data_IF_172585771289
#
_entry.id   IF_172585771289
#
_cell.length_a   1.000
_cell.length_b   1.000
_cell.length_c   1.000
_cell.angle_alpha   90.00
_cell.angle_beta   90.00
_cell.angle_gamma   90.00
#
_symmetry.space_group_name_H-M   'P 1'
#
loop_
_entity.id
_entity.type
_entity.pdbx_description
1 polymer ?
#
# COMPACT_ATOMS: atom_id res chain seq x y z
N UNK A 1 -5.72 59.12 -10.60
CA UNK A 1 -5.85 58.19 -9.18
C UNK A 1 -6.09 56.66 -9.89
N UNK A 2 -5.10 56.22 -9.83
CA UNK A 2 -4.92 55.09 -10.83
C UNK A 2 -3.81 54.23 -9.91
N UNK A 3 -3.22 54.27 -8.88
CA UNK A 3 -2.12 53.57 -7.76
C UNK A 3 -2.82 53.24 -6.56
N UNK A 4 -4.39 53.02 -6.43
CA UNK A 4 -4.93 52.17 -5.46
C UNK A 4 -5.41 50.51 -5.43
N UNK A 5 -5.68 50.22 -6.57
CA UNK A 5 -5.82 48.82 -6.79
C UNK A 5 -4.85 48.00 -7.01
N UNK A 6 -3.45 47.83 -7.39
CA UNK A 6 -2.67 47.11 -7.24
C UNK A 6 -2.29 46.53 -5.80
N UNK A 7 -2.11 47.71 -4.87
CA UNK A 7 -1.63 47.47 -3.74
C UNK A 7 -2.76 46.56 -2.70
N UNK A 8 -4.14 46.12 -3.37
CA UNK A 8 -5.19 45.33 -2.07
C UNK A 8 -4.84 44.11 -3.03
N UNK A 9 -4.36 43.87 -3.94
CA UNK A 9 -4.32 42.42 -4.58
C UNK A 9 -2.77 41.77 -3.67
N UNK A 10 -1.88 42.39 -3.48
CA UNK A 10 -0.60 41.99 -3.01
C UNK A 10 -0.91 41.97 -1.52
N UNK A 11 -1.73 42.47 -0.34
CA UNK A 11 -2.25 41.84 0.19
C UNK A 11 -3.14 40.94 0.38
N UNK A 12 -4.16 40.75 -0.31
CA UNK A 12 -4.90 39.33 -0.66
C UNK A 12 -3.92 38.30 -0.72
N UNK A 13 -2.94 38.26 -1.75
CA UNK A 13 -1.60 37.28 -2.37
C UNK A 13 -0.90 37.12 -0.54
N UNK A 14 -0.63 38.00 0.25
CA UNK A 14 0.21 37.84 1.87
C UNK A 14 -0.77 36.86 2.58
N UNK A 15 -1.66 37.31 2.60
CA UNK A 15 -2.72 36.72 3.39
C UNK A 15 -3.44 35.20 2.88
N UNK A 16 -3.33 34.92 1.78
CA UNK A 16 -3.66 33.90 0.99
C UNK A 16 -2.14 32.97 1.49
N UNK A 17 -1.01 33.52 1.32
CA UNK A 17 0.29 32.68 1.75
C UNK A 17 0.18 32.56 3.22
N UNK A 18 0.06 33.33 4.19
CA UNK A 18 0.13 33.39 5.61
C UNK A 18 -1.61 32.13 5.98
N UNK A 19 -2.17 31.43 5.15
CA UNK A 19 -3.51 30.27 5.51
C UNK A 19 -2.41 29.28 4.97
N UNK A 20 -1.62 29.35 3.99
CA UNK A 20 -0.98 27.94 3.88
C UNK A 20 -0.66 27.25 5.24
N UNK A 21 -1.72 26.26 5.36
CA UNK A 21 -1.92 25.60 6.70
C UNK A 21 -0.56 24.87 7.39
N UNK A 22 0.32 25.37 8.67
CA UNK A 22 1.02 25.04 9.36
C UNK A 22 0.94 23.47 9.27
N UNK A 23 1.48 22.97 8.58
CA UNK A 23 1.49 21.37 8.40
C UNK A 23 3.15 21.24 8.65
N UNK A 24 2.90 20.94 10.46
CA UNK A 24 4.02 21.23 11.08
C UNK A 24 4.65 19.87 10.46
N UNK A 25 6.15 20.28 10.15
CA UNK A 25 7.28 19.61 9.65
C UNK A 25 7.27 17.71 10.56
N UNK A 26 7.27 17.08 9.62
CA UNK A 26 7.63 15.80 10.35
C UNK A 26 8.64 15.69 10.96
N UNK A 27 8.76 15.23 12.55
CA UNK A 27 9.61 15.46 13.72
C UNK A 27 10.61 14.12 13.68
N UNK A 28 11.98 13.98 13.41
CA UNK A 28 12.76 12.78 13.46
C UNK A 28 12.43 12.28 14.94
N UNK A 29 12.18 10.72 15.05
CA UNK A 29 12.13 9.99 16.19
C UNK A 29 13.46 9.81 16.60
N UNK A 30 13.76 9.78 17.89
CA UNK A 30 15.11 9.49 18.27
C UNK A 30 14.55 8.20 19.33
N UNK A 31 15.95 7.68 19.30
CA UNK A 31 16.21 6.43 20.31
C UNK A 31 16.46 7.32 21.80
N UNK A 32 16.12 5.88 22.80
CA UNK A 32 17.13 6.63 24.68
C UNK A 32 18.23 7.29 24.28
N UNK A 33 19.30 6.99 23.42
CA UNK A 33 20.67 7.64 23.28
C UNK A 33 20.63 9.06 22.51
N UNK A 34 19.33 9.41 22.36
CA UNK A 34 19.44 10.66 20.93
C UNK A 34 19.78 10.70 19.82
N UNK A 35 19.71 9.39 19.45
CA UNK A 35 20.23 9.05 18.02
C UNK A 35 18.97 8.88 16.80
N UNK A 36 19.03 9.40 15.92
CA UNK A 36 18.16 9.19 15.29
C UNK A 36 17.14 7.61 14.73
N UNK A 37 16.49 7.43 14.98
CA UNK A 37 16.07 6.04 14.68
C UNK A 37 15.89 5.79 13.10
N UNK A 38 16.72 4.73 12.55
CA UNK A 38 16.19 4.09 10.82
C UNK A 38 15.84 3.29 10.54
N UNK A 39 15.24 2.81 9.48
CA UNK A 39 14.07 2.00 8.93
C UNK A 39 15.41 0.61 8.77
N UNK A 40 14.03 -0.24 9.23
CA UNK A 40 15.10 -1.83 9.21
C UNK A 40 15.90 -1.46 10.94
N UNK A 41 15.91 -1.21 11.43
CA UNK A 41 16.64 -0.66 12.67
C UNK A 41 15.42 -1.52 13.68
N UNK A 42 17.05 -2.38 14.53
CA UNK A 42 16.36 -3.02 15.80
C UNK A 42 16.53 -2.51 17.10
N UNK A 43 15.02 -2.53 17.53
CA UNK A 43 14.99 -1.41 18.59
C UNK A 43 14.39 -2.70 20.08
N UNK A 44 14.56 -2.80 21.39
CA UNK A 44 13.76 -2.79 22.47
C UNK A 44 12.90 -1.89 22.91
N UNK A 45 11.18 -2.49 22.83
CA UNK A 45 10.54 -0.86 22.98
C UNK A 45 10.50 -1.16 24.36
N UNK A 46 10.24 -0.12 25.24
CA UNK A 46 10.57 -0.10 26.82
C UNK A 46 9.21 0.65 27.61
N UNK A 47 8.32 0.22 27.65
CA UNK A 47 7.15 0.85 28.35
C UNK A 47 7.61 1.97 29.89
N UNK A 48 7.51 3.02 29.98
CA UNK A 48 7.79 3.87 30.99
C UNK A 48 7.05 3.49 32.47
N UNK A 49 7.59 2.50 32.65
CA UNK A 49 7.18 2.25 34.27
C UNK A 49 6.97 0.67 34.21
N UNK A 50 7.08 0.10 33.48
CA UNK A 50 6.55 -1.54 33.15
C UNK A 50 7.56 -2.26 32.23
N UNK A 51 7.74 -3.42 32.04
CA UNK A 51 8.45 -4.39 31.61
C UNK A 51 8.97 -4.18 30.09
N UNK A 52 9.54 -4.78 29.68
CA UNK A 52 10.04 -5.10 27.61
C UNK A 52 8.67 -5.43 27.07
N UNK A 53 8.69 -5.28 25.76
CA UNK A 53 7.63 -5.62 25.38
C UNK A 53 7.64 -6.99 24.49
N UNK A 54 7.33 -8.37 24.81
CA UNK A 54 7.49 -9.63 24.45
C UNK A 54 5.89 -10.21 23.84
N UNK A 55 6.66 -11.59 23.81
CA UNK A 55 5.16 -12.65 23.41
C UNK A 55 4.68 -13.85 24.24
N UNK A 56 3.50 -13.38 24.39
CA UNK A 56 3.05 -15.17 25.39
C UNK A 56 1.83 -15.81 24.16
N UNK A 57 2.06 -17.29 24.39
CA UNK A 57 1.19 -17.87 23.39
C UNK A 57 -0.46 -17.71 24.33
N UNK A 58 -1.21 -18.02 23.72
CA UNK A 58 -2.63 -17.42 24.13
C UNK A 58 -3.53 -18.35 23.00
N UNK A 59 -4.57 -19.08 23.65
CA UNK A 59 -5.24 -20.13 23.11
C UNK A 59 -6.81 -19.69 22.91
N UNK A 60 -7.16 -19.14 21.69
CA UNK A 60 -8.52 -19.20 21.13
C UNK A 60 -9.42 -19.81 21.27
N UNK A 61 -10.49 -19.99 21.11
CA UNK A 61 -11.29 -20.94 20.94
C UNK A 61 -11.41 -21.72 20.06
N UNK A 62 -11.30 -23.25 20.40
CA UNK A 62 -10.32 -24.09 19.13
C UNK A 62 -11.26 -24.28 18.13
N UNK A 63 -11.88 -23.81 17.37
CA UNK A 63 -12.94 -23.91 16.89
C UNK A 63 -12.23 -22.71 15.14
N UNK A 64 -11.59 -22.08 15.66
CA UNK A 64 -11.51 -21.21 14.66
C UNK A 64 -9.83 -20.12 14.65
N UNK A 65 -9.05 -20.24 15.57
CA UNK A 65 -7.61 -20.37 15.94
C UNK A 65 -7.07 -21.01 17.32
N UNK A 66 -6.55 -22.24 16.85
CA UNK A 66 -5.52 -23.23 18.28
C UNK A 66 -4.90 -21.99 18.49
N UNK A 67 -4.03 -21.00 18.02
CA UNK A 67 -3.41 -20.34 19.01
C UNK A 67 -2.95 -19.26 18.53
N UNK A 68 -2.34 -18.38 19.07
CA UNK A 68 -1.59 -16.90 18.50
C UNK A 68 -0.92 -16.21 19.77
N UNK A 69 -0.10 -15.45 19.07
CA UNK A 69 1.33 -14.81 19.97
C UNK A 69 0.64 -13.94 20.59
N UNK A 70 0.41 -13.43 21.54
CA UNK A 70 -0.24 -12.20 22.05
C UNK A 70 1.20 -11.10 22.30
N UNK A 71 0.85 -10.19 22.12
CA UNK A 71 1.76 -8.92 22.15
C UNK A 71 1.70 -8.50 23.76
N UNK A 72 2.63 -8.71 24.87
CA UNK A 72 2.24 -8.22 26.32
C UNK A 72 3.51 -7.39 26.54
N UNK A 73 3.33 -6.15 27.57
CA UNK A 73 3.82 -5.71 28.46
C UNK A 73 4.61 -6.72 29.60
N UNK A 74 6.11 -6.69 30.19
CA UNK A 74 6.76 -7.66 30.77
C UNK A 74 6.08 -7.00 32.32
N UNK A 75 5.63 -7.85 33.22
CA UNK A 75 5.42 -8.23 34.07
C UNK A 75 6.18 -6.97 35.61
N UNK A 76 7.56 -7.46 34.84
CA UNK A 76 8.40 -6.63 35.79
C UNK A 76 9.52 -5.66 35.09
N UNK A 77 10.19 -4.84 35.29
CA UNK A 77 11.07 -4.07 34.26
C UNK A 77 12.10 -4.72 34.57
N UNK A 78 12.77 -6.16 34.91
CA UNK A 78 13.74 -6.99 34.42
C UNK A 78 13.73 -7.41 33.33
N UNK A 79 12.36 -7.62 32.46
CA UNK A 79 12.24 -8.05 31.29
C UNK A 79 12.80 -7.12 30.82
N UNK A 80 13.82 -7.65 29.90
CA UNK A 80 13.99 -6.35 28.58
C UNK A 80 13.44 -6.22 27.76
N UNK A 81 12.17 -7.20 27.11
CA UNK A 81 11.15 -7.31 26.08
C UNK A 81 12.34 -8.57 25.01
N UNK A 82 11.69 -8.50 24.13
CA UNK A 82 11.86 -9.04 22.60
C UNK A 82 12.55 -7.52 21.95
N UNK A 83 13.65 -7.88 20.77
CA UNK A 83 13.64 -6.84 20.00
C UNK A 83 12.89 -7.10 18.98
N UNK A 84 12.65 -5.47 18.49
CA UNK A 84 11.35 -5.05 17.25
C UNK A 84 12.23 -4.44 16.21
N UNK A 85 12.06 -5.10 15.26
CA UNK A 85 12.82 -4.24 13.74
C UNK A 85 11.28 -3.29 13.04
N UNK A 86 11.71 -2.28 12.48
CA UNK A 86 10.78 -1.11 12.12
C UNK A 86 10.80 -1.25 11.01
N UNK A 87 10.16 -1.24 10.09
CA UNK A 87 10.54 -0.97 8.48
C UNK A 87 9.35 -0.07 8.24
N UNK A 88 9.92 0.47 6.99
CA UNK A 88 8.41 1.02 6.18
C UNK A 88 7.15 0.55 5.79
N UNK A 89 6.15 0.76 6.12
CA UNK A 89 5.07 0.06 5.38
C UNK A 89 4.89 0.12 3.71
N UNK A 90 5.80 1.33 3.20
CA UNK A 90 5.89 1.57 1.54
C UNK A 90 7.76 1.37 1.28
N UNK A 91 7.31 0.45 0.18
CA UNK A 91 8.86 0.51 -0.30
C UNK A 91 9.18 1.36 -1.25
N UNK A 92 8.01 1.86 -1.82
CA UNK A 92 7.93 2.88 -2.91
C UNK A 92 8.60 3.94 -2.42
N UNK A 93 8.49 4.39 -1.89
CA UNK A 93 9.27 5.99 -1.38
C UNK A 93 10.77 5.45 -0.57
N UNK A 94 11.56 5.92 -1.33
CA UNK A 94 13.13 5.83 -0.91
C UNK A 94 12.71 6.20 0.81
N UNK A 95 12.86 5.82 1.70
CA UNK A 95 12.51 6.19 3.26
C UNK A 95 13.44 6.83 3.41
N UNK A 96 12.88 8.17 4.24
CA UNK A 96 13.89 9.45 4.43
C UNK A 96 15.06 8.13 5.24
N UNK A 97 16.29 8.37 5.45
CA UNK A 97 17.08 7.52 5.90
C UNK A 97 16.50 6.89 7.76
N UNK A 98 15.90 8.23 8.24
CA UNK A 98 15.66 8.33 9.51
C UNK A 98 13.72 7.85 9.89
N UNK A 99 13.17 7.53 10.51
CA UNK A 99 11.87 7.36 10.74
C UNK A 99 11.67 8.73 11.53
N UNK A 100 10.51 9.19 10.87
CA UNK A 100 9.61 10.27 11.43
C UNK A 100 8.45 10.26 12.08
N UNK A 101 7.55 11.15 12.79
CA UNK A 101 6.27 11.09 13.23
C UNK A 101 5.49 10.97 12.14
N UNK A 102 5.68 11.17 11.05
CA UNK A 102 4.67 10.97 9.76
C UNK A 102 4.66 9.90 8.93
N UNK A 103 6.05 9.06 9.70
CA UNK A 103 6.54 7.32 9.21
C UNK A 103 5.33 6.66 9.11
N UNK A 104 4.84 6.21 8.39
CA UNK A 104 4.21 5.11 7.98
C UNK A 104 5.08 3.59 8.07
N UNK A 105 4.90 2.77 9.29
CA UNK A 105 5.51 1.65 10.07
C UNK A 105 5.00 0.59 9.80
N UNK A 106 5.39 -1.00 9.59
CA UNK A 106 5.34 -1.90 9.67
C UNK A 106 6.30 -2.49 11.15
N UNK A 107 5.87 -2.76 12.32
CA UNK A 107 6.84 -3.64 13.24
C UNK A 107 6.74 -5.13 13.75
N UNK A 108 7.93 -5.64 13.57
CA UNK A 108 8.17 -6.96 13.58
C UNK A 108 8.99 -7.41 14.67
N UNK A 109 9.14 -8.80 15.54
CA UNK A 109 10.06 -9.16 16.19
C UNK A 109 11.31 -9.30 15.64
N UNK A 110 12.29 -9.36 15.56
CA UNK A 110 13.59 -9.62 15.20
C UNK A 110 13.76 -11.19 15.40
N UNK A 111 13.03 -11.48 16.18
CA UNK A 111 13.59 -12.81 17.08
C UNK A 111 12.03 -13.06 17.86
N UNK A 112 11.29 -14.11 17.33
CA UNK A 112 10.60 -14.65 17.84
C UNK A 112 10.75 -16.24 18.78
N UNK A 113 10.68 -16.60 19.60
CA UNK A 113 11.10 -18.13 20.07
C UNK A 113 10.34 -19.46 19.16
N UNK A 114 10.66 -20.26 19.35
CA UNK A 114 10.13 -21.39 18.40
C UNK A 114 8.66 -21.82 18.93
N UNK A 115 7.63 -21.57 18.55
CA UNK A 115 6.41 -21.85 18.88
C UNK A 115 5.50 -22.81 17.75
N UNK A 116 4.52 -23.39 18.65
CA UNK A 116 3.26 -23.87 18.02
C UNK A 116 2.44 -22.62 17.16
N UNK A 117 2.56 -21.61 17.02
CA UNK A 117 0.78 -21.06 16.58
C UNK A 117 1.60 -20.02 15.34
N UNK A 118 2.67 -19.74 14.79
CA UNK A 118 3.52 -18.84 13.69
C UNK A 118 4.77 -18.96 13.73
N UNK A 119 5.24 -19.00 12.41
CA UNK A 119 6.62 -18.79 11.68
C UNK A 119 6.52 -17.04 11.53
N UNK A 120 5.90 -16.37 11.87
CA UNK A 120 5.48 -15.23 11.08
C UNK A 120 6.46 -14.19 12.74
N UNK A 121 6.69 -12.78 12.50
CA UNK A 121 6.95 -12.08 13.79
C UNK A 121 6.26 -10.65 13.16
N UNK A 122 5.16 -10.28 12.50
CA UNK A 122 4.55 -9.90 12.14
C UNK A 122 3.74 -9.23 12.80
N UNK A 123 3.92 -8.11 13.64
CA UNK A 123 2.65 -7.34 14.54
C UNK A 123 1.31 -6.99 13.45
N UNK A 124 0.15 -7.55 14.36
CA UNK A 124 -1.14 -7.07 13.90
C UNK A 124 -2.22 -6.55 14.60
N UNK A 125 -3.03 -6.17 14.20
CA UNK A 125 -4.46 -5.68 14.66
C UNK A 125 -5.39 -6.94 14.91
N UNK A 126 -5.57 -7.32 15.86
CA UNK A 126 -7.13 -7.94 15.75
C UNK A 126 -8.31 -7.80 16.66
N UNK A 127 -9.48 -7.76 16.11
CA UNK A 127 -10.54 -7.37 16.73
C UNK A 127 -11.32 -8.98 17.87
N UNK A 128 -11.24 -8.61 19.25
CA UNK A 128 -11.94 -10.06 19.85
C UNK A 128 -13.39 -10.34 19.33
N UNK A 129 -13.50 -11.17 19.68
CA UNK A 129 -14.70 -11.49 19.20
C UNK A 129 -15.88 -11.51 20.51
N UNK A 130 -15.42 -11.65 21.82
CA UNK A 130 -15.98 -11.33 22.92
C UNK A 130 -16.58 -10.21 23.48
N UNK A 131 -15.78 -8.90 22.73
CA UNK A 131 -16.02 -7.98 23.78
C UNK A 131 -15.44 -6.53 23.02
N UNK A 132 -15.60 -6.63 21.99
CA UNK A 132 -15.41 -5.55 20.65
C UNK A 132 -13.78 -5.00 20.65
N UNK A 133 -12.77 -5.68 21.58
CA UNK A 133 -11.79 -5.00 22.11
C UNK A 133 -10.65 -5.15 20.64
N UNK A 134 -9.88 -4.25 20.62
CA UNK A 134 -8.81 -4.39 19.71
C UNK A 134 -7.57 -4.66 20.37
N UNK A 135 -7.10 -5.77 19.94
CA UNK A 135 -5.45 -6.10 20.37
C UNK A 135 -4.57 -6.45 19.44
N UNK A 136 -3.25 -6.36 20.01
CA UNK A 136 -1.95 -6.65 18.87
C UNK A 136 -1.56 -7.71 19.13
N UNK A 137 -1.54 -8.44 17.95
CA UNK A 137 -1.07 -10.10 18.15
C UNK A 137 -0.22 -10.17 16.94
N UNK A 138 1.06 -11.18 17.05
CA UNK A 138 2.01 -11.89 16.02
C UNK A 138 0.97 -12.36 15.21
N UNK A 139 1.47 -12.32 13.80
CA UNK A 139 0.09 -12.67 12.68
C UNK A 139 0.50 -14.27 13.10
N UNK A 140 -0.54 -14.71 12.72
CA UNK A 140 -0.77 -15.89 12.93
C UNK A 140 -1.17 -17.07 11.15
N UNK A 141 -1.35 -16.55 10.61
CA UNK A 141 -2.12 -16.62 9.32
C UNK A 141 -1.24 -18.15 8.79
N UNK A 142 -2.89 -19.13 8.69
CA UNK A 142 -2.78 -19.87 7.51
C UNK A 142 -3.96 -19.10 6.43
N UNK A 143 -3.07 -19.05 5.14
CA UNK A 143 -3.17 -18.23 4.09
C UNK A 143 -5.01 -17.44 3.96
N UNK A 144 -4.31 -16.00 4.02
CA UNK A 144 -5.87 -15.05 3.85
C UNK A 144 -5.34 -13.74 3.83
N UNK A 145 -4.84 -12.96 4.91
CA UNK A 145 -4.98 -12.02 5.08
C UNK A 145 -3.12 -11.77 5.55
N UNK A 146 -2.59 -11.12 4.21
CA UNK A 146 -1.25 -11.12 4.07
C UNK A 146 -1.10 -9.41 4.10
N UNK A 147 -0.89 -8.51 5.60
CA UNK A 147 -1.19 -7.52 5.79
C UNK A 147 -0.61 -7.14 7.03
N UNK A 148 0.39 -6.92 7.41
CA UNK A 148 0.79 -6.36 8.35
C UNK A 148 0.04 -5.17 8.75
N UNK A 149 -0.26 -4.98 10.36
CA UNK A 149 -1.13 -3.21 10.82
C UNK A 149 -0.32 -2.05 10.65
N UNK A 150 -0.80 -1.18 9.99
CA UNK A 150 -0.26 0.39 10.00
C UNK A 150 -0.12 1.19 10.73
N UNK A 151 1.31 1.60 11.24
CA UNK A 151 1.29 2.22 12.73
C UNK A 151 2.47 3.21 12.52
N UNK A 152 2.28 4.33 13.34
CA UNK A 152 2.74 5.53 13.52
C UNK A 152 3.19 5.78 15.12
N UNK A 153 4.59 6.92 14.91
CA UNK A 153 5.05 7.24 16.31
C UNK A 153 4.64 8.68 16.57
N UNK A 154 4.12 8.90 17.57
CA UNK A 154 4.29 10.32 17.69
C UNK A 154 4.57 10.68 19.16
N UNK A 155 5.01 11.86 19.54
CA UNK A 155 5.16 12.42 20.19
C UNK A 155 4.72 12.84 21.24
N UNK A 156 4.65 12.70 22.68
CA UNK A 156 3.35 13.35 23.62
C UNK A 156 3.75 14.80 23.47
N UNK A 157 2.75 15.86 23.83
CA UNK A 157 2.50 16.97 24.18
C UNK A 157 3.10 17.77 25.12
N UNK A 158 4.07 18.14 24.93
CA UNK A 158 5.15 19.08 25.98
C UNK A 158 4.57 19.84 27.10
N UNK A 159 3.35 19.67 27.33
CA UNK A 159 2.56 20.07 28.25
C UNK A 159 2.65 18.47 29.32
N UNK A 160 2.56 17.14 28.98
CA UNK A 160 2.57 15.94 29.48
C UNK A 160 3.80 15.87 30.30
N UNK A 161 4.71 16.39 30.91
CA UNK A 161 5.65 16.46 31.32
C UNK A 161 6.77 15.00 31.50
N UNK A 162 6.66 14.31 29.99
CA UNK A 162 7.05 13.16 29.53
C UNK A 162 8.30 12.92 29.74
N UNK A 163 9.09 12.02 30.26
CA UNK A 163 10.62 11.84 29.77
C UNK A 163 10.98 12.29 28.60
N UNK A 164 11.80 12.70 28.11
CA UNK A 164 12.29 13.06 26.84
C UNK A 164 12.56 11.86 25.88
N UNK A 165 12.58 11.85 25.00
CA UNK A 165 12.35 10.40 24.11
C UNK A 165 11.54 9.75 24.24
N UNK A 166 10.58 9.78 24.88
CA UNK A 166 9.39 8.66 25.04
C UNK A 166 8.59 9.59 23.55
N UNK A 167 7.47 7.94 23.59
CA UNK A 167 6.51 8.14 22.21
C UNK A 167 5.41 7.58 22.70
N UNK A 168 4.19 7.46 21.87
CA UNK A 168 3.05 6.47 21.79
C UNK A 168 2.83 6.03 20.46
N UNK A 169 2.68 4.71 20.18
CA UNK A 169 2.27 4.09 18.73
C UNK A 169 0.54 4.15 18.84
N UNK A 170 0.41 5.00 17.47
CA UNK A 170 -0.84 5.11 16.36
C UNK A 170 -0.57 4.05 15.65
N UNK A 171 -2.24 3.49 15.46
CA UNK A 171 -2.35 2.41 14.63
C UNK A 171 -3.81 2.92 14.05
N UNK A 172 -3.40 2.57 12.35
CA UNK A 172 -4.25 3.51 11.82
C UNK A 172 -5.50 1.52 11.59
N UNK A 173 -6.83 1.96 11.54
CA UNK A 173 -7.62 1.00 11.36
C UNK A 173 -8.35 1.32 10.17
N UNK A 174 -7.72 0.65 9.18
CA UNK A 174 -8.04 0.74 7.72
C UNK A 174 -9.61 0.95 7.11
N UNK A 175 -10.48 0.27 8.39
CA UNK A 175 -12.19 0.32 7.93
C UNK A 175 -12.48 1.82 8.54
N UNK A 176 -11.86 2.18 9.23
CA UNK A 176 -12.24 3.95 9.74
C UNK A 176 -11.78 5.06 9.85
N UNK A 177 -10.27 4.68 9.07
CA UNK A 177 -9.59 6.29 8.88
C UNK A 177 -9.18 7.07 10.02
N UNK A 178 -9.40 6.44 11.56
CA UNK A 178 -8.95 7.10 12.48
C UNK A 178 -7.63 6.59 13.10
N UNK A 179 -6.78 7.10 13.47
CA UNK A 179 -5.68 6.47 14.32
C UNK A 179 -6.06 6.07 15.54
N UNK A 180 -5.92 4.63 16.40
CA UNK A 180 -6.18 5.15 17.85
C UNK A 180 -4.74 4.71 18.13
N UNK A 181 -4.79 5.41 19.57
CA UNK A 181 -3.52 5.01 20.59
C UNK A 181 -3.53 3.88 21.18
N UNK A 182 -2.25 3.12 20.72
CA UNK A 182 -1.98 2.10 21.80
C UNK A 182 -1.76 1.88 23.05
N UNK A 183 -2.01 0.81 24.10
CA UNK A 183 -2.06 0.80 25.05
C UNK A 183 -2.05 -0.35 25.89
N UNK A 184 -2.06 -0.61 27.04
CA UNK A 184 -1.79 -1.85 28.00
C UNK A 184 -3.55 -1.93 28.38
N UNK A 185 -3.92 -3.34 28.41
CA UNK A 185 -5.26 -3.93 29.05
C UNK A 185 -5.20 -5.02 29.83
N UNK A 186 -5.60 -5.52 30.92
CA UNK A 186 -5.24 -6.69 31.44
C UNK A 186 -6.13 -7.24 31.37
N UNK A 187 -5.93 -8.69 30.51
CA UNK A 187 -7.22 -9.38 29.71
C UNK A 187 -6.76 -10.99 29.97
N UNK A 188 -7.49 -11.63 30.92
CA UNK A 188 -7.34 -13.07 31.11
C UNK A 188 -5.92 -13.06 32.07
N UNK A 189 -5.50 -12.13 32.88
CA UNK A 189 -4.45 -11.47 33.84
C UNK A 189 -3.22 -11.33 33.21
N UNK A 190 -3.02 -11.49 31.98
CA UNK A 190 -1.94 -11.11 30.84
C UNK A 190 -2.33 -8.93 30.93
N UNK A 191 -1.07 -8.80 30.67
CA UNK A 191 -0.75 -6.98 30.41
C UNK A 191 -0.85 -7.13 28.81
N UNK A 192 -1.60 -7.36 27.96
CA UNK A 192 -1.83 -7.40 26.56
C UNK A 192 -1.62 -6.23 25.76
N UNK A 193 -1.36 -5.70 24.82
CA UNK A 193 -1.42 -4.71 23.99
C UNK A 193 -2.39 -4.86 23.30
N UNK A 194 -3.50 -3.38 23.52
CA UNK A 194 -4.23 -3.30 22.76
C UNK A 194 -4.16 -1.46 22.31
N UNK A 195 -5.47 -1.79 21.01
CA UNK A 195 -5.78 -0.46 20.64
C UNK A 195 -6.87 0.24 21.70
N UNK A 196 -6.78 1.77 21.90
CA UNK A 196 -7.45 2.47 23.51
C UNK A 196 -8.69 3.02 22.55
N UNK A 197 -9.77 3.12 23.24
CA UNK A 197 -10.89 3.78 22.75
C UNK A 197 -10.21 5.14 23.41
N UNK A 198 -11.11 6.56 22.24
CA UNK A 198 -11.21 7.56 22.39
C UNK A 198 -11.14 8.26 23.88
N UNK A 199 -9.91 8.82 24.40
CA UNK A 199 -9.95 9.41 25.77
C UNK A 199 -9.24 8.71 27.03
N UNK A 200 -8.54 7.33 26.64
CA UNK A 200 -7.43 6.59 27.26
C UNK A 200 -6.27 7.13 27.55
N UNK A 201 -5.29 7.52 27.93
CA UNK A 201 -3.97 7.50 27.59
C UNK A 201 -2.99 6.31 27.20
N UNK A 202 -2.15 7.06 26.35
CA UNK A 202 -1.32 5.89 25.52
C UNK A 202 -0.36 5.10 26.50
N UNK A 203 -0.11 4.30 26.13
CA UNK A 203 1.02 3.70 26.86
C UNK A 203 2.55 4.44 25.78
N UNK A 204 3.43 5.11 26.46
CA UNK A 204 4.74 5.64 26.60
C UNK A 204 5.42 4.81 26.70
N UNK A 205 6.11 4.89 25.34
CA UNK A 205 7.62 3.94 25.67
C UNK A 205 8.69 4.95 25.01
N UNK A 206 9.82 3.85 25.37
CA UNK A 206 11.32 4.59 24.92
C UNK A 206 11.84 3.24 24.00
N UNK A 207 12.37 3.89 23.18
CA UNK A 207 13.62 2.89 22.25
C UNK A 207 14.76 2.95 22.47
N UNK A 208 14.89 1.56 22.49
CA UNK A 208 16.46 1.75 22.61
C UNK A 208 17.10 0.59 21.61
N UNK A 209 17.97 1.31 21.13
CA UNK A 209 19.09 0.85 20.06
C UNK A 209 19.71 -0.02 20.54
N UNK A 210 19.52 -1.92 19.88
CA UNK A 210 20.35 -2.71 20.20
C UNK A 210 21.49 -2.89 19.61
N UNK A 211 22.27 -2.20 19.76
CA UNK A 211 23.74 -2.46 18.82
C UNK A 211 23.92 -3.62 18.92
N UNK A 212 23.73 -4.57 17.60
CA UNK A 212 24.30 -5.75 17.62
C UNK A 212 25.31 -5.93 17.50
N UNK A 213 26.63 -6.17 18.33
CA UNK A 213 27.57 -6.14 18.55
C UNK A 213 28.31 -7.12 17.58
N UNK A 214 28.00 -6.88 16.21
CA UNK A 214 28.73 -7.43 15.17
C UNK A 214 30.16 -7.66 15.89
N UNK A 215 30.49 -8.48 16.23
CA UNK A 215 32.33 -8.89 16.31
C UNK A 215 32.78 -8.69 14.75
N UNK A 216 33.56 -7.89 14.51
CA UNK A 216 34.71 -7.12 13.38
C UNK A 216 34.54 -8.20 11.98
N UNK A 217 33.68 -9.15 11.60
CA UNK A 217 33.47 -9.36 10.50
C UNK A 217 32.32 -8.90 9.62
N UNK A 218 32.32 -7.88 9.80
CA UNK A 218 30.80 -7.54 9.53
C UNK A 218 32.07 -6.09 7.78
N UNK A 219 32.77 -6.37 7.92
CA UNK A 219 34.07 -5.28 7.28
C UNK A 219 33.77 -6.01 6.15
N UNK A 220 34.13 -7.65 5.64
CA UNK A 220 33.95 -8.36 4.99
C UNK A 220 32.69 -8.35 4.12
N UNK A 221 31.97 -8.32 4.83
CA UNK A 221 30.37 -8.75 4.41
C UNK A 221 30.18 -7.10 3.67
N UNK A 222 30.16 -5.76 3.95
CA UNK A 222 30.03 -4.34 3.59
C UNK A 222 30.68 -4.26 2.39
N UNK A 223 31.95 -5.26 1.76
CA UNK A 223 32.63 -5.10 0.61
C UNK A 223 31.89 -5.82 -0.40
N UNK A 224 31.50 -7.13 0.12
CA UNK A 224 30.23 -7.82 -0.59
C UNK A 224 29.15 -7.07 -0.69
N UNK A 225 28.11 -6.73 0.07
CA UNK A 225 27.23 -6.00 -0.09
C UNK A 225 26.81 -5.23 -0.91
N UNK A 226 28.37 -4.09 -1.14
CA UNK A 226 28.39 -3.00 -2.03
C UNK A 226 28.53 -3.41 -2.73
N UNK A 227 29.00 -4.28 -3.41
CA UNK A 227 29.50 -5.56 -4.80
C UNK A 227 28.06 -5.50 -5.27
N UNK A 228 26.76 -6.11 -4.28
CA UNK A 228 25.53 -6.22 -5.12
C UNK A 228 24.56 -5.00 -4.66
N UNK A 229 24.86 -4.52 -3.93
CA UNK A 229 24.16 -3.23 -3.96
C UNK A 229 23.78 -2.76 -5.67
N UNK A 230 23.78 -3.28 -6.93
CA UNK A 230 23.26 -2.66 -8.10
C UNK A 230 21.87 -1.98 -7.19
N UNK A 231 21.74 -0.79 -7.67
CA UNK A 231 20.80 -0.19 -7.64
C UNK A 231 19.48 -0.57 -8.38
N UNK A 232 18.40 -1.13 -8.05
CA UNK A 232 17.24 -1.47 -8.87
C UNK A 232 17.07 -0.21 -10.01
N UNK A 233 17.51 -0.14 -10.84
CA UNK A 233 17.52 0.84 -11.58
C UNK A 233 16.37 0.86 -12.31
N UNK A 234 15.49 2.15 -12.49
CA UNK A 234 14.19 2.45 -12.95
C UNK A 234 14.07 2.34 -14.34
N UNK A 235 13.91 0.89 -15.02
CA UNK A 235 13.79 0.00 -15.99
C UNK A 235 12.94 0.88 -17.00
N UNK A 236 13.46 1.28 -18.27
CA UNK A 236 12.24 1.86 -19.00
C UNK A 236 11.26 0.58 -19.46
N UNK A 237 10.12 1.10 -19.85
CA UNK A 237 9.13 0.32 -20.21
C UNK A 237 9.03 0.15 -21.54
N UNK A 238 9.48 -0.88 -22.68
CA UNK A 238 9.66 -1.03 -23.70
C UNK A 238 8.26 -1.50 -24.80
N UNK A 239 8.18 -1.12 -25.26
CA UNK A 239 6.60 -2.00 -26.13
C UNK A 239 6.98 -3.71 -27.15
N UNK A 240 6.31 -3.82 -27.42
CA UNK A 240 6.39 -5.02 -28.08
C UNK A 240 7.37 -5.07 -29.13
N UNK A 241 7.84 -4.04 -29.94
CA UNK A 241 8.53 -3.94 -30.78
C UNK A 241 9.73 -3.87 -29.80
N UNK A 242 10.35 -3.56 -29.05
CA UNK A 242 10.72 -3.29 -28.36
C UNK A 242 11.81 -1.32 -28.04
N UNK A 243 10.49 -0.77 -28.52
CA UNK A 243 11.11 0.75 -28.36
C UNK A 243 10.35 1.34 -27.13
N UNK A 244 10.99 2.41 -26.36
CA UNK A 244 10.69 2.58 -25.00
C UNK A 244 9.14 3.44 -25.72
N UNK A 245 8.23 3.08 -24.12
CA UNK A 245 7.13 3.47 -24.33
C UNK A 245 6.60 4.85 -23.90
N UNK A 246 6.20 5.39 -24.56
CA UNK A 246 5.76 7.01 -24.55
C UNK A 246 5.12 7.62 -23.71
N UNK A 247 4.92 8.26 -21.99
CA UNK A 247 4.27 8.98 -21.98
C UNK A 247 3.14 9.89 -22.72
N UNK A 248 2.17 9.98 -22.19
CA UNK A 248 0.74 10.34 -23.41
C UNK A 248 0.75 9.52 -24.63
N UNK A 249 1.42 8.17 -24.87
CA UNK A 249 1.19 7.01 -26.05
C UNK A 249 0.18 6.42 -25.52
N UNK A 250 -0.83 5.65 -26.91
CA UNK A 250 -1.58 4.68 -27.21
C UNK A 250 -1.24 3.41 -27.72
N UNK A 251 -1.54 2.52 -26.25
CA UNK A 251 -1.27 0.75 -26.98
C UNK A 251 -2.08 -0.12 -27.31
N UNK A 252 -2.12 -0.70 -27.91
CA UNK A 252 -2.87 -1.93 -27.47
C UNK A 252 -2.44 -2.88 -26.64
N UNK A 253 -3.22 -2.94 -25.77
CA UNK A 253 -3.06 -3.88 -24.47
C UNK A 253 -3.17 -5.67 -24.92
N UNK A 254 -2.10 -6.57 -25.34
CA UNK A 254 -2.76 -7.87 -25.76
C UNK A 254 -1.88 -8.57 -24.44
N UNK A 255 -2.96 -9.46 -24.00
CA UNK A 255 -2.50 -10.71 -22.82
C UNK A 255 -1.35 -11.46 -23.58
N UNK A 256 -0.43 -12.05 -22.51
CA UNK A 256 0.81 -13.11 -23.19
C UNK A 256 0.61 -14.29 -21.99
N UNK A 257 0.38 -15.85 -22.71
CA UNK A 257 0.36 -16.36 -23.98
C UNK A 257 -0.93 -15.96 -24.44
N UNK A 258 -0.82 -16.00 -25.67
CA UNK A 258 -2.18 -15.41 -26.04
C UNK A 258 -3.15 -17.04 -26.19
N UNK A 259 -2.87 -18.11 -25.76
CA UNK A 259 -3.74 -19.51 -25.38
C UNK A 259 -4.86 -19.14 -25.14
N UNK A 260 -6.27 -18.45 -26.03
CA UNK A 260 -7.41 -18.59 -25.34
C UNK A 260 -7.99 -16.82 -25.31
N UNK A 261 -6.75 -15.91 -25.45
CA UNK A 261 -7.36 -14.88 -25.08
C UNK A 261 -7.08 -13.62 -26.00
N UNK A 262 -8.17 -12.96 -26.11
CA UNK A 262 -8.05 -11.33 -27.04
C UNK A 262 -7.61 -10.40 -26.49
N UNK A 263 -7.21 -9.42 -27.17
CA UNK A 263 -7.04 -7.96 -26.70
C UNK A 263 -8.07 -7.41 -25.73
N UNK A 264 -7.64 -6.49 -24.61
CA UNK A 264 -8.67 -5.73 -23.84
C UNK A 264 -9.66 -4.62 -24.12
N UNK A 265 -10.61 -4.93 -23.67
CA UNK A 265 -11.72 -4.55 -24.03
C UNK A 265 -12.79 -3.72 -23.14
N UNK A 266 -14.09 -3.72 -23.52
CA UNK A 266 -15.22 -3.55 -22.44
C UNK A 266 -16.51 -4.12 -22.31
N UNK A 267 -16.83 -3.79 -21.30
CA UNK A 267 -18.68 -4.52 -21.61
C UNK A 267 -19.46 -3.98 -20.56
N UNK A 268 -20.55 -3.57 -20.83
CA UNK A 268 -21.07 -3.10 -19.97
C UNK A 268 -21.85 -4.31 -19.24
N UNK A 269 -21.87 -3.58 -17.23
CA UNK A 269 -22.44 -4.11 -16.34
C UNK A 269 -23.37 -3.32 -15.71
N UNK A 270 -24.59 -4.27 -15.48
CA UNK A 270 -25.27 -3.88 -14.62
C UNK A 270 -24.82 -3.48 -12.95
N UNK A 271 -25.28 -2.26 -12.42
CA UNK A 271 -25.11 -2.42 -10.80
C UNK A 271 -26.21 -2.74 -10.40
N UNK A 272 -26.19 -2.97 -8.96
CA UNK A 272 -27.47 -2.90 -8.37
C UNK A 272 -27.84 -1.29 -8.05
N UNK A 273 -29.11 -0.97 -7.79
CA UNK A 273 -30.00 0.20 -7.53
C UNK A 273 -29.16 1.45 -6.82
N UNK A 274 -28.13 1.09 -5.94
CA UNK A 274 -27.37 2.13 -5.09
C UNK A 274 -26.29 2.51 -6.07
N UNK A 275 -25.30 1.94 -6.74
CA UNK A 275 -24.51 2.43 -7.76
C UNK A 275 -24.62 2.94 -9.44
N UNK A 276 -25.74 2.97 -9.58
CA UNK A 276 -25.99 3.56 -10.74
C UNK A 276 -26.69 2.39 -11.93
N UNK A 277 -27.38 2.93 -13.13
CA UNK A 277 -28.09 2.21 -14.33
C UNK A 277 -26.97 0.80 -14.52
N UNK A 278 -25.88 1.82 -14.51
CA UNK A 278 -24.28 0.73 -15.28
C UNK A 278 -23.09 1.30 -15.01
N UNK A 279 -21.92 0.22 -15.42
CA UNK A 279 -21.08 0.80 -15.54
C UNK A 279 -20.56 0.02 -16.58
N UNK A 280 -19.35 0.39 -17.35
CA UNK A 280 -18.03 -0.61 -18.37
C UNK A 280 -17.33 -1.18 -17.37
N UNK A 281 -17.10 -2.80 -17.69
CA UNK A 281 -16.44 -3.18 -17.10
C UNK A 281 -15.02 -3.52 -17.94
N UNK A 282 -14.07 -3.87 -17.40
CA UNK A 282 -12.67 -4.08 -18.21
C UNK A 282 -12.76 -5.56 -18.31
N UNK A 283 -12.39 -6.42 -19.53
CA UNK A 283 -12.52 -7.61 -19.88
C UNK A 283 -11.10 -7.82 -20.68
N UNK A 284 -10.72 -9.01 -20.98
CA UNK A 284 -10.23 -9.89 -21.61
C UNK A 284 -11.31 -10.16 -23.09
N UNK A 285 -10.87 -10.10 -23.91
CA UNK A 285 -11.87 -10.37 -24.71
C UNK A 285 -11.59 -11.45 -25.85
N UNK A 286 -12.18 -12.18 -26.25
CA UNK A 286 -12.67 -13.21 -26.90
C UNK A 286 -11.11 -13.11 -27.88
N UNK A 287 -10.79 -15.07 -27.89
CA UNK A 287 -9.70 -15.28 -29.01
C UNK A 287 -9.61 -14.10 -30.35
N UNK A 288 -8.74 -13.83 -30.50
CA UNK A 288 -8.87 -12.76 -31.81
C UNK A 288 -9.12 -11.57 -32.08
N UNK A 289 -10.09 -10.87 -30.61
CA UNK A 289 -10.13 -9.51 -30.71
C UNK A 289 -8.74 -8.64 -30.01
N UNK A 290 -8.57 -7.55 -30.86
CA UNK A 290 -7.38 -7.01 -30.61
C UNK A 290 -7.42 -5.98 -29.74
N UNK A 291 -9.25 -5.73 -28.76
CA UNK A 291 -9.50 -5.00 -28.29
C UNK A 291 -9.32 -3.41 -28.29
N UNK A 292 -9.49 -2.36 -27.37
CA UNK A 292 -9.33 -1.06 -27.71
C UNK A 292 -7.93 -0.17 -27.31
N UNK A 293 -8.03 0.32 -27.94
CA UNK A 293 -6.41 1.21 -27.99
C UNK A 293 -7.03 1.91 -26.19
N UNK A 294 -5.61 1.90 -25.86
CA UNK A 294 -4.80 2.11 -24.35
C UNK A 294 -4.13 3.77 -24.23
N UNK A 295 -4.75 5.00 -23.93
CA UNK A 295 -3.75 5.85 -23.54
C UNK A 295 -3.42 5.93 -22.49
N UNK A 296 -1.85 5.95 -22.04
CA UNK A 296 -0.86 5.88 -20.89
C UNK A 296 -0.46 7.25 -20.53
N UNK A 297 -1.64 8.26 -19.40
CA UNK A 297 -0.94 9.22 -18.58
C UNK A 297 -0.08 9.26 -17.58
N UNK A 298 0.87 9.92 -17.19
CA UNK A 298 1.22 10.00 -15.64
C UNK A 298 0.61 10.56 -15.05
N UNK A 299 0.37 9.95 -13.64
CA UNK A 299 -0.96 10.63 -12.43
C UNK A 299 0.22 12.42 -12.14
N UNK A 300 1.38 12.47 -12.50
CA UNK A 300 1.92 13.91 -12.41
C UNK A 300 2.48 14.73 -13.25
N UNK A 301 1.46 15.64 -13.53
CA UNK A 301 1.96 16.72 -14.29
C UNK A 301 2.79 17.46 -14.28
N UNK A 302 3.56 16.84 -13.13
CA UNK A 302 5.19 17.59 -13.00
C UNK A 302 6.23 17.53 -13.33
N UNK A 303 6.40 15.77 -13.55
CA UNK A 303 7.82 15.39 -13.96
C UNK A 303 7.89 15.02 -15.18
N UNK A 304 9.06 15.62 -15.92
CA UNK A 304 9.51 15.52 -17.13
C UNK A 304 9.77 14.58 -17.89
N UNK A 305 9.11 13.18 -17.41
CA UNK A 305 9.95 11.74 -18.10
C UNK A 305 9.45 11.74 -18.91
N UNK A 306 9.19 11.76 -20.77
CA UNK A 306 8.98 11.49 -21.77
C UNK A 306 9.00 9.72 -21.79
N UNK A 307 9.02 9.18 -21.36
CA UNK A 307 8.82 7.47 -21.33
C UNK A 307 8.10 6.94 -19.94
N UNK A 308 7.75 5.91 -20.09
CA UNK A 308 7.17 5.23 -19.12
C UNK A 308 8.48 4.17 -18.65
N UNK A 309 8.39 4.69 -17.04
CA UNK A 309 9.37 3.60 -16.72
C UNK A 309 8.98 2.73 -15.58
N UNK A 310 9.17 1.36 -15.13
CA UNK A 310 8.87 0.60 -13.69
C UNK A 310 8.09 1.16 -12.66
N UNK A 311 8.77 2.61 -12.23
CA UNK A 311 8.07 3.23 -11.45
C UNK A 311 7.73 4.14 -11.61
N UNK A 312 7.34 4.80 -12.72
CA UNK A 312 6.22 5.58 -13.19
C UNK A 312 4.84 5.37 -12.69
N UNK A 313 4.14 6.57 -12.04
CA UNK A 313 3.00 6.49 -11.77
C UNK A 313 1.98 6.73 -13.11
N UNK A 314 1.24 5.97 -13.43
CA UNK A 314 0.14 5.78 -14.62
C UNK A 314 -0.93 5.97 -14.45
N UNK A 315 -2.16 7.01 -15.02
CA UNK A 315 -3.28 6.61 -15.47
C UNK A 315 -3.79 5.86 -16.87
N UNK A 316 -4.71 5.03 -16.58
CA UNK A 316 -4.97 4.48 -17.71
C UNK A 316 -6.18 4.89 -18.56
N UNK A 317 -6.13 5.26 -19.77
CA UNK A 317 -7.79 5.70 -20.42
C UNK A 317 -8.08 5.05 -21.52
N UNK A 318 -8.75 4.49 -22.14
CA UNK A 318 -9.75 4.33 -23.58
C UNK A 318 -9.04 4.80 -24.62
N UNK A 319 -8.57 5.23 -25.38
CA UNK A 319 -8.45 6.68 -26.65
C UNK A 319 -10.02 6.55 -27.17
N UNK A 320 -10.50 5.71 -27.22
CA UNK A 320 -11.80 5.56 -27.26
C UNK A 320 -13.05 4.32 -26.63
N UNK A 321 -14.16 4.87 -26.56
CA UNK A 321 -15.16 4.20 -25.50
C UNK A 321 -15.98 4.65 -26.79
N UNK A 322 -17.12 3.80 -27.25
CA UNK A 322 -17.96 4.12 -27.81
C UNK A 322 -19.37 4.30 -27.48
N UNK A 323 -20.14 5.06 -27.97
CA UNK A 323 -21.47 5.75 -26.99
C UNK A 323 -22.03 4.96 -26.92
N UNK A 324 -22.28 5.14 -25.40
CA UNK A 324 -22.81 4.34 -24.79
C UNK A 324 -23.66 5.19 -23.78
N UNK A 325 -24.51 4.25 -22.65
CA UNK A 325 -25.23 4.65 -21.69
C UNK A 325 -24.71 5.31 -20.23
N UNK A 326 -23.72 3.91 -20.27
CA UNK A 326 -22.97 4.30 -18.77
C UNK A 326 -22.03 4.95 -18.41
N UNK A 327 -21.52 5.44 -19.16
CA UNK A 327 -20.15 6.40 -18.96
C UNK A 327 -19.88 7.27 -20.28
N UNK A 328 -19.75 8.46 -20.05
CA UNK A 328 -18.81 9.80 -21.05
C UNK A 328 -17.25 9.74 -20.78
N UNK A 329 -17.07 8.67 -19.61
CA UNK A 329 -15.14 9.20 -18.97
C UNK A 329 -14.88 7.71 -20.15
N UNK A 330 -13.70 7.72 -20.34
CA UNK A 330 -12.42 6.46 -20.69
C UNK A 330 -11.84 5.89 -19.36
N UNK A 331 -11.28 6.73 -18.58
CA UNK A 331 -10.44 6.75 -17.69
C UNK A 331 -10.44 5.36 -16.47
N UNK A 332 -9.70 4.21 -16.44
CA UNK A 332 -9.98 3.26 -16.05
C UNK A 332 -10.07 3.60 -14.01
N UNK A 333 -10.40 2.99 -13.28
CA UNK A 333 -11.27 2.76 -11.92
C UNK A 333 -10.74 1.52 -10.89
N UNK A 334 -10.57 1.55 -10.25
CA UNK A 334 -10.99 0.32 -9.27
C UNK A 334 -12.42 0.73 -8.37
N UNK A 335 -13.20 -0.50 -8.74
CA UNK A 335 -14.31 -0.68 -7.59
C UNK A 335 -14.47 -2.24 -7.23
N UNK A 336 -14.75 -1.60 -6.11
CA UNK A 336 -15.39 -2.84 -4.94
C UNK A 336 -16.66 -3.34 -5.42
N UNK A 337 -16.56 -4.77 -5.33
CA UNK A 337 -17.91 -5.29 -5.80
C UNK A 337 -18.62 -5.96 -4.56
N UNK A 338 -19.85 -5.08 -4.60
CA UNK A 338 -20.41 -5.59 -2.78
C UNK A 338 -21.23 -6.98 -2.80
N UNK A 339 -21.07 -7.97 -4.12
CA UNK A 339 -21.41 -9.17 -4.15
C UNK A 339 -20.25 -10.19 -4.39
N UNK A 340 -19.41 -9.38 -3.93
CA UNK A 340 -17.88 -11.11 -4.24
C UNK A 340 -16.80 -10.65 -3.18
N UNK A 341 -16.89 -9.59 -2.54
CA UNK A 341 -15.70 -8.82 -2.08
C UNK A 341 -14.10 -8.78 -2.38
N UNK A 342 -14.53 -8.57 -3.80
CA UNK A 342 -13.33 -8.23 -4.90
C UNK A 342 -13.35 -6.88 -5.04
N UNK A 343 -12.04 -6.55 -5.64
CA UNK A 343 -11.84 -5.23 -6.40
C UNK A 343 -11.73 -5.07 -7.88
N UNK A 344 -12.55 -5.06 -8.51
CA UNK A 344 -12.37 -5.31 -10.20
C UNK A 344 -12.11 -3.85 -10.77
N UNK A 345 -11.77 -3.76 -12.04
CA UNK A 345 -11.12 -2.81 -12.86
C UNK A 345 -12.12 -2.25 -14.01
N UNK A 346 -12.85 -1.35 -13.66
CA UNK A 346 -13.78 -0.59 -14.34
C UNK A 346 -13.68 0.58 -15.10
N UNK A 347 -14.16 1.23 -16.24
CA UNK A 347 -14.76 2.73 -16.94
C UNK A 347 -14.99 3.33 -16.02
N UNK A 348 -14.08 4.83 -15.24
CA UNK A 348 -15.17 5.82 -14.29
C UNK A 348 -16.65 5.91 -14.91
N UNK A 349 -17.84 6.24 -14.07
CA UNK A 349 -19.14 6.49 -14.39
C UNK A 349 -18.76 8.12 -13.86
N UNK A 350 -19.51 9.13 -14.40
CA UNK A 350 -19.72 10.53 -14.27
C UNK A 350 -20.63 10.69 -12.57
N UNK A 351 -20.28 10.09 -12.05
CA UNK A 351 -20.79 10.75 -10.47
C UNK A 351 -19.93 12.51 -10.18
N UNK A 352 -20.48 13.51 -9.93
CA UNK A 352 -19.53 14.66 -9.24
C UNK A 352 -18.74 15.02 -8.38
N UNK A 353 -18.34 13.39 -7.92
CA UNK A 353 -17.29 13.50 -6.86
C UNK A 353 -15.70 12.51 -7.40
N UNK A 354 -15.82 11.83 -8.27
CA UNK A 354 -14.64 10.99 -8.42
C UNK A 354 -13.94 11.73 -9.47
N UNK A 355 -13.11 12.96 -8.65
CA UNK A 355 -11.96 13.40 -9.65
C UNK A 355 -10.60 12.63 -9.70
N UNK A 356 -10.65 12.19 -10.34
CA UNK A 356 -8.97 10.97 -10.75
C UNK A 356 -9.27 9.69 -10.85
N UNK A 357 -8.81 9.50 -11.91
CA UNK A 357 -8.45 7.69 -12.25
C UNK A 357 -7.44 7.06 -11.23
N UNK A 358 -7.84 5.58 -11.15
CA UNK A 358 -6.75 4.68 -10.29
C UNK A 358 -5.13 4.71 -11.25
N UNK A 359 -4.46 5.04 -9.92
CA UNK A 359 -2.97 4.84 -10.48
C UNK A 359 -2.22 3.04 -10.34
N UNK A 360 -1.91 3.21 -11.63
CA UNK A 360 -1.45 1.61 -11.85
C UNK A 360 0.48 1.65 -12.34
N UNK A 361 1.19 0.74 -12.47
CA UNK A 361 2.22 1.40 -12.50
C UNK A 361 2.33 -0.40 -13.29
N UNK A 362 3.39 -0.52 -14.23
CA UNK A 362 3.79 -1.48 -15.00
C UNK A 362 5.29 -2.07 -14.40
N UNK A 363 5.27 -3.79 -14.38
CA UNK A 363 6.00 -3.97 -14.20
C UNK A 363 6.70 -5.41 -14.68
N UNK A 364 8.00 -5.14 -14.90
CA UNK A 364 8.55 -6.37 -15.93
C UNK A 364 8.42 -7.68 -15.69
N UNK A 365 7.73 -8.68 -16.07
CA UNK A 365 7.67 -10.17 -16.34
C UNK A 365 8.90 -11.02 -15.67
N UNK A 366 9.23 -10.91 -14.06
CA UNK A 366 10.52 -12.27 -13.75
C UNK A 366 9.99 -14.13 -14.38
N UNK A 367 9.29 -14.27 -15.31
CA UNK A 367 8.99 -16.00 -15.74
C UNK A 367 9.96 -15.69 -16.70
N UNK A 368 10.94 -16.74 -16.66
CA UNK A 368 12.10 -17.23 -17.49
C UNK A 368 11.84 -17.91 -18.36
N UNK A 369 9.81 -18.19 -19.00
CA UNK A 369 9.44 -18.63 -19.88
C UNK A 369 8.56 -17.15 -20.55
N UNK A 370 8.18 -15.94 -19.96
CA UNK A 370 8.05 -15.04 -20.18
C UNK A 370 8.26 -14.51 -21.60
N UNK A 371 7.70 -13.95 -22.69
CA UNK A 371 8.19 -13.65 -23.88
C UNK A 371 9.38 -12.20 -23.72
N UNK A 372 9.74 -11.51 -24.74
CA UNK A 372 10.67 -10.72 -24.16
C UNK A 372 9.59 -8.90 -24.14
N UNK A 373 10.04 -8.13 -23.54
CA UNK A 373 8.69 -7.05 -23.15
C UNK A 373 7.25 -7.27 -22.67
N UNK A 374 6.99 -8.70 -21.77
CA UNK A 374 6.49 -8.73 -21.00
C UNK A 374 6.17 -8.72 -19.72
N UNK A 375 4.91 -8.02 -19.11
CA UNK A 375 4.58 -6.40 -18.05
C UNK A 375 2.99 -7.43 -17.71
N UNK A 376 2.98 -6.80 -16.47
CA UNK A 376 1.79 -6.97 -15.25
C UNK A 376 1.42 -5.82 -15.06
N UNK A 377 0.39 -5.22 -14.82
CA UNK A 377 0.11 -3.86 -14.04
C UNK A 377 0.09 -4.08 -12.54
N UNK A 378 0.37 -3.33 -11.56
CA UNK A 378 0.06 -2.99 -10.35
C UNK A 378 -0.36 -1.87 -10.25
N UNK A 379 -1.28 -2.05 -8.70
CA UNK A 379 -2.30 -0.74 -8.54
C UNK A 379 -1.24 -0.25 -7.59
N UNK A 380 -1.68 1.63 -7.46
CA UNK A 380 -0.91 2.00 -6.55
C UNK A 380 -0.87 2.08 -5.01
N UNK A 381 -2.41 1.68 -4.68
CA UNK A 381 -3.24 1.17 -3.34
C UNK A 381 -4.36 0.81 -3.91
N UNK A 382 -5.24 -0.49 -2.73
CA UNK A 382 -6.28 -0.29 -3.10
C UNK A 382 -7.13 0.03 -1.87
N UNK A 383 -8.33 0.29 -1.68
CA UNK A 383 -9.31 0.58 -0.62
C UNK A 383 -8.57 -0.11 0.83
N UNK A 384 -7.16 -1.44 0.98
CA UNK A 384 -6.86 -1.88 1.97
C UNK A 384 -5.24 -1.64 1.95
N UNK A 385 -4.78 -0.17 1.31
CA UNK A 385 -3.71 0.17 1.38
C UNK A 385 -2.28 -0.74 0.64
N UNK A 386 -2.68 -2.04 0.12
CA UNK A 386 -1.71 -2.87 -0.93
C UNK A 386 -1.86 -2.59 -2.19
N UNK A 387 -0.44 -2.91 -2.68
CA UNK A 387 -0.39 -3.04 -4.38
C UNK A 387 -0.72 -4.20 -4.82
N UNK A 388 -1.71 -4.65 -5.45
CA UNK A 388 -1.93 -5.59 -6.13
C UNK A 388 -1.43 -5.84 -7.75
N UNK A 389 -1.43 -7.01 -8.49
CA UNK A 389 -0.95 -7.30 -9.42
C UNK A 389 -2.97 -7.75 -9.85
N UNK A 390 -3.16 -6.87 -11.15
CA UNK A 390 -4.17 -7.15 -12.34
C UNK A 390 -4.16 -8.30 -12.56
N UNK A 391 -5.19 -9.29 -12.06
CA UNK A 391 -5.61 -10.79 -12.99
C UNK A 391 -6.66 -10.29 -13.73
N UNK A 392 -7.29 -11.64 -14.10
CA UNK A 392 -8.33 -11.90 -14.82
C UNK A 392 -9.68 -13.19 -13.82
N UNK A 393 -10.61 -12.71 -13.52
CA UNK A 393 -11.75 -13.48 -12.92
C UNK A 393 -12.79 -13.29 -13.39
N UNK A 394 -13.39 -14.94 -13.67
CA UNK A 394 -14.31 -15.12 -14.55
C UNK A 394 -15.51 -14.69 -13.23
N UNK A 395 -16.46 -14.26 -14.31
CA UNK A 395 -17.48 -13.12 -12.96
C UNK A 395 -18.61 -13.09 -14.40
N UNK A 396 -19.62 -13.66 -14.30
CA UNK A 396 -20.86 -13.84 -15.05
C UNK A 396 -20.77 -14.26 -16.32
N UNK A 397 -19.82 -15.00 -16.75
CA UNK A 397 -19.47 -15.59 -17.79
C UNK A 397 -18.27 -14.79 -18.65
N UNK A 398 -18.01 -13.56 -18.19
CA UNK A 398 -17.16 -12.74 -18.53
C UNK A 398 -15.53 -12.77 -18.09
N UNK A 399 -14.57 -12.61 -18.47
CA UNK A 399 -13.44 -12.65 -17.95
C UNK A 399 -13.03 -10.95 -17.45
N UNK A 400 -13.35 -10.87 -16.25
CA UNK A 400 -13.25 -9.12 -16.47
C UNK A 400 -11.72 -8.90 -15.30
N UNK A 401 -11.46 -8.06 -15.40
CA UNK A 401 -10.07 -7.90 -14.87
C UNK A 401 -9.98 -7.38 -13.57
N UNK A 402 -9.59 -8.03 -12.78
CA UNK A 402 -9.32 -7.65 -10.93
C UNK A 402 -8.12 -7.52 -10.51
N UNK A 403 -8.36 -6.75 -9.21
CA UNK A 403 -6.92 -6.99 -8.35
C UNK A 403 -6.97 -8.49 -7.50
N UNK A 404 -5.94 -9.03 -7.35
CA UNK A 404 -5.48 -10.34 -7.19
C UNK A 404 -5.08 -10.06 -6.00
N UNK A 405 -5.81 -10.79 -4.73
CA UNK A 405 -5.94 -10.43 -3.27
C UNK A 405 -4.00 -11.60 -2.80
N UNK A 406 -3.30 -10.67 -2.38
CA UNK A 406 -2.14 -11.85 -2.02
C UNK A 406 -0.68 -11.87 -3.08
N UNK A 407 0.49 -12.07 -2.71
CA UNK A 407 1.68 -12.15 -3.43
C UNK A 407 1.85 -13.45 -4.12
N UNK A 408 1.11 -13.72 -4.09
CA UNK A 408 1.04 -15.50 -5.10
C UNK A 408 0.48 -16.13 -6.03
N UNK A 409 -0.60 -14.60 -7.19
CA UNK A 409 -1.41 -15.22 -8.03
C UNK A 409 -0.57 -14.96 -8.87
N UNK A 410 -0.81 -15.63 -10.27
CA UNK A 410 -0.70 -15.11 -11.45
C UNK A 410 -1.21 -14.04 -12.36
N UNK A 411 -0.49 -12.60 -12.13
CA UNK A 411 -0.99 -12.08 -12.79
C UNK A 411 -1.09 -12.15 -14.39
N UNK A 412 -2.35 -10.72 -14.58
CA UNK A 412 -2.14 -10.90 -16.26
C UNK A 412 -1.45 -10.11 -16.78
N UNK A 413 -0.57 -11.18 -17.66
CA UNK A 413 0.84 -10.44 -18.37
C UNK A 413 0.42 -10.34 -19.95
N UNK A 414 1.06 -8.88 -20.06
CA UNK A 414 0.57 -7.76 -21.47
C UNK A 414 1.97 -7.75 -22.23
N UNK A 415 1.98 -7.32 -23.08
CA UNK A 415 2.36 -6.83 -24.22
C UNK A 415 1.59 -5.85 -24.31
N UNK A 416 2.44 -4.51 -24.10
CA UNK A 416 1.91 -3.45 -25.42
C UNK A 416 2.42 -2.93 -26.95
N UNK A 417 1.42 -2.91 -27.63
CA UNK A 417 1.89 -2.78 -28.97
C UNK A 417 1.43 -1.31 -29.44
N UNK A 418 2.09 -0.37 -29.70
CA UNK A 418 1.88 1.05 -30.29
C UNK A 418 0.78 1.01 -31.73
N UNK A 419 0.40 1.65 -31.05
CA UNK A 419 -1.03 1.89 -32.10
C UNK A 419 -0.47 3.17 -33.36
N UNK A 420 -0.74 2.48 -34.63
CA UNK A 420 -0.05 3.34 -35.70
C UNK A 420 -1.58 3.96 -36.25
N UNK A 421 -1.15 5.01 -36.57
CA UNK A 421 -2.47 5.96 -37.30
C UNK A 421 -3.10 5.56 -38.14
N UNK A 422 -3.17 4.23 -38.59
CA UNK A 422 -3.94 3.38 -39.68
C UNK A 422 -5.07 2.47 -39.29
N UNK A 423 -4.54 2.15 -38.37
CA UNK A 423 -5.67 0.87 -37.78
C UNK A 423 -7.20 1.42 -36.67
N UNK A 424 -7.59 2.89 -37.29
CA UNK A 424 -8.74 3.10 -36.37
C UNK A 424 -10.36 2.75 -37.21
N UNK A 425 -10.00 1.50 -38.25
CA UNK A 425 -11.09 1.37 -38.94
C UNK A 425 -12.07 0.21 -39.09
N UNK A 426 -11.99 -0.32 -37.36
CA UNK A 426 -12.53 -1.97 -37.19
C UNK A 426 -13.31 -2.10 -35.62
N UNK A 427 -13.67 -0.71 -35.13
CA UNK A 427 -14.10 -0.26 -33.40
C UNK A 427 -15.55 -0.87 -33.10
N UNK A 428 -15.88 -1.59 -32.57
CA UNK A 428 -17.04 -2.20 -32.20
C UNK A 428 -16.86 -2.29 -30.33
N UNK A 429 -18.06 -2.66 -29.58
CA UNK A 429 -18.42 -3.12 -28.37
C UNK A 429 -18.38 -4.62 -28.68
N UNK A 430 -17.88 -5.32 -28.29
CA UNK A 430 -18.33 -6.75 -27.41
C UNK A 430 -19.22 -6.64 -27.13
N UNK A 431 -20.19 -7.65 -27.91
CA UNK A 431 -21.78 -8.18 -27.89
C UNK A 431 -21.54 -8.80 -26.49
#
# INVERSE_FOLDING_TARGET
MKIATTSLCLLFLVFAYAIAVDAADPVIVYDDEGNPMEFNGTYMLLPVGGGGIETVEVSHDAVHRPCSLAIVEGETNSSGGLPVTITSCNDYWKPTEYVTTSSCLGFSFAYVPPNNCTNSSLWITITSDTQNDEFIEVFTGSSGAIGGSTFYIQQPSKSSGAPKYTYWINCSNPMFGYCQGMGVKKHNGLNRLCLLHLYSEPLLLLFQFRKIATTSLSLLFLVIAFAYAVAADDEIVNDAEGNPMEINGTYMLLPTPQVGAGGIGTVAVSHDAIHGPCSLAIVEGEPNSSGLPVTITSCHSSKHTNYVTTSSCLVFSFAFVPPNNCTNSSIWVLRTSDTLNDVFVEVLTGGSGAIGGSTFYIKPSRSASAAKYTYWLNCSKDIFGYCAGVGVKKDNGLNRLFLLHGQYHDPLLLQFHKVHHREKNGISMVV
#
